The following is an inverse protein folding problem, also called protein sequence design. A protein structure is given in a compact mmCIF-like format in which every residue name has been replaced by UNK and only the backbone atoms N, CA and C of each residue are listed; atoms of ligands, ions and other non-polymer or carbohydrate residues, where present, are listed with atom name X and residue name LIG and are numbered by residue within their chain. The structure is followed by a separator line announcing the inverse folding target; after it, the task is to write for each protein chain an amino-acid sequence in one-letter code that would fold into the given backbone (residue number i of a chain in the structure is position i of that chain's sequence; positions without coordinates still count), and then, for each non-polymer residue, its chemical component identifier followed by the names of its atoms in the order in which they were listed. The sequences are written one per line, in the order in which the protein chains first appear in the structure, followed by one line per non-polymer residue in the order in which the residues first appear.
data_IF_367324582482
#
_entry.id   IF_367324582482
#
_cell.length_a   1.000
_cell.length_b   1.000
_cell.length_c   1.000
_cell.angle_alpha   90.00
_cell.angle_beta   90.00
_cell.angle_gamma   90.00
#
_symmetry.space_group_name_H-M   'P 1'
#
loop_
_entity.id
_entity.type
_entity.pdbx_description
1 polymer ?
#
# COMPACT_ATOMS: atom_id res chain seq x y z
N UNK A 1 0.38 -20.73 -0.51
CA UNK A 1 0.27 -20.45 -2.17
C UNK A 1 0.76 -18.95 -2.34
N UNK A 2 1.75 -19.53 -3.53
CA UNK A 2 1.78 -18.59 -4.26
C UNK A 2 1.45 -17.86 -5.03
N UNK A 3 1.07 -17.00 -5.15
CA UNK A 3 0.18 -16.10 -6.35
C UNK A 3 0.86 -14.75 -6.61
N UNK A 4 1.22 -15.22 -8.39
CA UNK A 4 1.77 -14.36 -9.05
C UNK A 4 2.09 -13.01 -9.35
N UNK A 5 3.45 -12.86 -10.13
CA UNK A 5 3.60 -11.69 -10.74
C UNK A 5 2.26 -11.45 -11.82
N UNK A 6 1.71 -10.70 -11.51
CA UNK A 6 0.71 -10.06 -12.37
C UNK A 6 1.09 -9.22 -13.42
N UNK A 7 1.50 -9.47 -14.77
CA UNK A 7 1.88 -8.35 -15.57
C UNK A 7 2.23 -7.25 -15.45
N UNK A 8 3.21 -6.76 -15.52
CA UNK A 8 3.93 -5.25 -15.80
C UNK A 8 2.88 -5.21 -17.11
N UNK A 9 1.84 -4.90 -17.37
CA UNK A 9 1.44 -3.82 -18.88
C UNK A 9 2.03 -2.47 -18.79
N UNK A 10 3.05 -2.57 -19.74
CA UNK A 10 3.69 -0.93 -20.08
C UNK A 10 2.56 -0.50 -20.87
N UNK A 11 1.94 0.42 -19.61
CA UNK A 11 1.62 1.59 -20.11
C UNK A 11 2.56 3.01 -20.08
N UNK A 12 2.83 3.34 -20.65
CA UNK A 12 3.68 4.44 -20.84
C UNK A 12 3.06 5.46 -19.29
N UNK A 13 3.96 5.83 -18.26
CA UNK A 13 3.82 6.81 -17.46
C UNK A 13 2.66 6.30 -16.20
N UNK A 14 2.12 4.81 -16.59
CA UNK A 14 1.66 4.22 -15.39
C UNK A 14 2.61 3.02 -14.90
N UNK A 15 2.96 3.02 -13.13
CA UNK A 15 3.39 1.76 -12.68
C UNK A 15 2.67 1.22 -11.61
N UNK A 16 2.38 -0.04 -11.49
CA UNK A 16 2.15 -0.98 -11.53
C UNK A 16 3.01 -1.92 -9.87
N UNK A 17 2.83 -1.61 -8.58
CA UNK A 17 3.51 -2.04 -7.61
C UNK A 17 2.61 -3.41 -6.57
N UNK A 18 2.93 -4.16 -6.33
CA UNK A 18 2.51 -5.33 -5.42
C UNK A 18 3.45 -5.16 -4.11
N UNK A 19 2.74 -4.88 -2.93
CA UNK A 19 3.41 -4.69 -1.48
C UNK A 19 3.25 -5.78 -1.00
N UNK A 20 3.98 -6.72 -0.61
CA UNK A 20 3.22 -7.68 0.17
C UNK A 20 4.56 -7.67 1.42
N UNK A 21 4.25 -8.32 2.64
CA UNK A 21 4.81 -8.02 4.19
C UNK A 21 6.07 -9.01 3.65
N UNK A 22 6.67 -8.33 4.01
CA UNK A 22 8.50 -8.49 4.17
C UNK A 22 8.49 -9.09 5.49
N UNK A 23 8.03 -10.21 5.79
CA UNK A 23 8.15 -11.39 7.11
C UNK A 23 9.99 -11.97 6.95
N UNK A 24 10.47 -10.64 7.15
CA UNK A 24 11.66 -10.96 7.56
C UNK A 24 12.91 -11.87 7.54
N UNK A 25 13.08 -11.77 6.21
CA UNK A 25 14.61 -12.56 5.28
C UNK A 25 14.98 -11.01 4.53
N UNK A 26 16.36 -11.59 4.47
CA UNK A 26 17.45 -10.55 3.66
C UNK A 26 16.91 -10.81 2.49
N UNK A 27 16.24 -12.07 1.61
CA UNK A 27 16.50 -12.45 0.74
C UNK A 27 14.84 -11.33 -0.33
N UNK A 28 14.07 -11.00 0.42
CA UNK A 28 12.95 -10.20 0.45
C UNK A 28 13.31 -9.14 -0.07
N UNK A 29 14.37 -8.05 0.64
CA UNK A 29 14.89 -7.20 0.29
C UNK A 29 15.65 -6.70 -1.12
N UNK A 30 16.53 -7.96 -1.54
CA UNK A 30 16.84 -8.09 -2.84
C UNK A 30 16.13 -8.00 -4.03
N UNK A 31 15.03 -9.20 -3.97
CA UNK A 31 13.61 -8.80 -4.72
C UNK A 31 13.17 -8.15 -4.67
N UNK A 32 12.78 -7.20 -3.80
CA UNK A 32 12.01 -5.97 -3.43
C UNK A 32 13.16 -4.91 -4.69
N UNK A 33 14.07 -4.97 -3.96
CA UNK A 33 14.84 -3.61 -4.49
C UNK A 33 15.45 -4.04 -5.87
N UNK A 34 15.56 -5.03 -6.49
CA UNK A 34 15.52 -5.23 -7.85
C UNK A 34 14.22 -5.36 -8.50
N UNK A 35 12.95 -5.66 -8.21
CA UNK A 35 11.98 -4.71 -9.05
C UNK A 35 12.03 -2.90 -8.57
N UNK A 36 12.63 -2.44 -7.50
CA UNK A 36 12.38 -0.88 -7.90
C UNK A 36 13.61 -0.48 -8.87
N UNK A 37 14.79 -1.29 -8.64
CA UNK A 37 16.10 -1.25 -9.66
C UNK A 37 15.78 -1.48 -11.26
N UNK A 38 14.88 -2.58 -11.45
CA UNK A 38 14.46 -2.79 -12.47
C UNK A 38 13.45 -1.70 -12.93
N UNK A 39 12.33 -1.16 -12.41
CA UNK A 39 11.64 -0.27 -12.33
C UNK A 39 12.44 1.22 -12.62
N UNK A 40 13.72 1.31 -12.22
CA UNK A 40 14.52 2.53 -12.50
C UNK A 40 15.08 3.22 -14.04
N UNK A 41 14.29 1.83 -14.41
CA UNK A 41 14.54 2.07 -16.20
C UNK A 41 13.15 2.56 -16.43
N UNK A 42 11.90 3.12 -15.86
CA UNK A 42 10.69 3.69 -16.24
C UNK A 42 11.08 5.03 -15.70
N UNK A 43 11.01 6.21 -16.54
CA UNK A 43 11.03 7.03 -16.58
C UNK A 43 10.84 8.00 -14.94
N UNK A 44 11.14 8.85 -14.65
CA UNK A 44 11.20 10.06 -13.75
C UNK A 44 10.43 10.60 -14.05
N UNK A 45 8.94 11.20 -13.25
CA UNK A 45 7.76 11.08 -13.71
C UNK A 45 6.57 10.23 -14.14
N UNK A 46 6.33 9.81 -13.33
CA UNK A 46 4.86 8.36 -13.47
C UNK A 46 3.95 9.22 -13.53
N UNK A 47 3.04 9.46 -14.41
CA UNK A 47 1.90 10.17 -13.90
C UNK A 47 0.98 9.63 -12.94
N UNK A 48 0.87 8.35 -12.91
CA UNK A 48 -0.06 7.40 -12.62
C UNK A 48 0.44 6.29 -11.67
N UNK A 49 0.61 6.05 -10.21
CA UNK A 49 0.80 4.98 -9.44
C UNK A 49 -0.20 3.77 -8.95
N UNK A 50 -0.31 2.76 -9.02
CA UNK A 50 -1.04 1.45 -8.73
C UNK A 50 -0.49 0.78 -8.15
N UNK A 51 -0.86 0.76 -6.52
CA UNK A 51 -0.55 -0.01 -5.42
C UNK A 51 -1.52 -1.09 -4.99
N UNK A 52 -1.02 -2.70 -4.83
CA UNK A 52 -2.06 -3.17 -4.39
C UNK A 52 -1.00 -4.09 -3.13
N UNK A 53 -1.89 -4.29 -2.00
CA UNK A 53 -1.07 -4.72 -0.97
C UNK A 53 -2.00 -5.83 -0.14
N UNK A 54 -1.71 -7.08 0.28
CA UNK A 54 -2.52 -7.78 1.40
C UNK A 54 -1.86 -7.11 3.24
N UNK A 55 -2.52 -6.42 3.49
CA UNK A 55 -1.79 -6.01 4.91
C UNK A 55 -2.58 -6.33 6.52
N UNK A 56 -3.10 -7.56 6.04
CA UNK A 56 -3.77 -8.29 7.16
C UNK A 56 -2.91 -8.15 8.39
N UNK A 57 -1.83 -8.89 8.10
CA UNK A 57 -0.64 -8.93 9.20
C UNK A 57 -0.28 -8.07 9.81
N UNK A 58 -0.55 -6.33 9.03
CA UNK A 58 0.27 -5.00 9.82
C UNK A 58 -0.65 -5.13 11.08
N UNK A 59 -1.97 -5.23 11.23
CA UNK A 59 -2.61 -5.07 12.07
C UNK A 59 -2.65 -6.05 13.70
N UNK A 60 -1.65 -6.97 13.22
CA UNK A 60 -1.13 -8.30 14.37
C UNK A 60 0.25 -7.45 15.17
N UNK A 61 1.39 -6.73 14.12
CA UNK A 61 2.47 -5.71 14.77
C UNK A 61 2.67 -4.61 14.48
N UNK A 62 1.27 -3.67 14.90
CA UNK A 62 1.53 -2.19 14.88
C UNK A 62 2.99 -1.12 14.87
N UNK A 63 3.98 -1.92 15.63
CA UNK A 63 4.75 -1.35 16.03
C UNK A 63 6.18 -1.82 14.79
N UNK A 64 6.14 -3.35 14.75
CA UNK A 64 7.34 -3.38 13.35
C UNK A 64 6.68 -3.70 11.85
N UNK A 65 5.77 -4.23 11.67
CA UNK A 65 5.53 -4.66 10.29
C UNK A 65 4.71 -3.89 10.41
N UNK A 66 3.60 -2.61 10.79
CA UNK A 66 2.88 -1.79 9.62
C UNK A 66 4.19 -0.36 9.86
N UNK A 67 5.04 -0.19 10.62
CA UNK A 67 5.75 0.97 10.60
C UNK A 67 6.83 0.56 9.52
N UNK A 68 7.50 -0.55 9.45
CA UNK A 68 8.20 -1.19 8.09
C UNK A 68 7.29 -0.97 6.73
N UNK A 69 6.44 -1.61 6.68
CA UNK A 69 5.57 -1.24 5.74
C UNK A 69 5.27 -0.06 5.03
N UNK A 70 4.98 1.08 5.90
CA UNK A 70 4.73 2.32 5.79
C UNK A 70 6.09 3.19 5.24
N UNK A 71 7.17 2.96 5.76
CA UNK A 71 8.28 3.22 5.43
C UNK A 71 8.55 2.86 3.89
N UNK A 72 8.51 1.58 3.61
CA UNK A 72 8.66 1.49 2.28
C UNK A 72 7.99 1.82 1.04
N UNK A 73 6.50 1.57 1.68
CA UNK A 73 5.23 2.50 0.39
C UNK A 73 6.00 4.18 0.34
N UNK A 74 6.13 4.64 1.43
CA UNK A 74 6.88 5.88 1.33
C UNK A 74 8.37 5.79 0.42
N UNK A 75 8.85 5.63 0.05
CA UNK A 75 9.68 5.06 -0.32
C UNK A 75 9.46 5.23 -2.25
N UNK A 76 8.69 4.35 -2.28
CA UNK A 76 8.46 4.23 -3.57
C UNK A 76 7.95 5.72 -4.15
N UNK A 77 6.53 5.45 -3.50
CA UNK A 77 5.81 7.43 -3.54
C UNK A 77 7.08 7.84 -3.61
N UNK A 78 7.96 8.50 -3.05
CA UNK A 78 9.12 9.53 -2.92
C UNK A 78 9.71 9.00 -4.54
N UNK A 79 10.06 7.95 -4.64
CA UNK A 79 10.87 7.68 -5.97
C UNK A 79 9.71 7.99 -7.30
N UNK A 80 8.77 7.87 -7.28
CA UNK A 80 7.89 7.42 -8.40
C UNK A 80 7.26 9.21 -8.55
N UNK A 81 7.44 9.78 -7.18
CA UNK A 81 6.18 11.25 -7.62
C UNK A 81 5.65 11.15 -8.63
N UNK A 82 4.55 10.28 -8.15
CA UNK A 82 2.89 10.07 -8.90
C UNK A 82 2.34 11.69 -8.91
N UNK A 83 1.59 11.70 -9.95
CA UNK A 83 0.01 12.78 -10.02
C UNK A 83 -0.98 12.48 -9.50
N UNK A 84 -1.18 10.99 -9.70
CA UNK A 84 -2.09 10.17 -8.68
C UNK A 84 -1.61 9.11 -8.48
N UNK A 85 -2.30 8.58 -7.58
CA UNK A 85 -1.74 7.28 -7.06
C UNK A 85 -3.10 6.28 -6.05
N UNK A 86 -3.01 5.12 -6.75
CA UNK A 86 -4.35 4.28 -6.38
C UNK A 86 -3.78 3.61 -5.52
N UNK A 87 -4.59 2.90 -4.01
CA UNK A 87 -3.39 1.76 -3.09
C UNK A 87 -4.82 0.87 -2.51
N UNK A 88 -4.41 0.26 -3.41
CA UNK A 88 -5.81 -1.21 -3.12
C UNK A 88 -5.24 -2.23 -2.02
N UNK A 89 -5.83 -2.16 -0.72
CA UNK A 89 -5.23 -2.89 0.24
C UNK A 89 -6.42 -4.16 0.52
N UNK A 90 -6.11 -5.47 0.80
CA UNK A 90 -6.96 -6.87 0.91
C UNK A 90 -6.31 -6.85 2.28
N UNK A 91 -7.21 -7.90 3.03
CA UNK A 91 -7.59 -8.35 4.65
C UNK A 91 -7.25 -6.84 5.57
N UNK A 92 -7.46 -5.95 5.17
CA UNK A 92 -7.86 -4.44 5.55
C UNK A 92 -8.92 -4.89 7.03
N UNK A 93 -7.89 -4.66 8.09
CA UNK A 93 -8.65 -4.48 9.47
C UNK A 93 -7.72 -5.40 10.34
N UNK A 94 -7.64 -6.92 9.69
CA UNK A 94 -6.35 -7.62 9.81
C UNK A 94 -7.51 -8.81 10.34
N UNK A 95 -7.33 -9.98 11.46
CA UNK A 95 -8.18 -11.13 11.53
C UNK A 95 -8.84 -10.83 12.83
N UNK A 96 -9.04 -9.97 13.63
CA UNK A 96 -9.67 -9.92 14.89
C UNK A 96 -10.51 -8.32 14.31
N UNK A 97 -11.61 -8.06 13.94
CA UNK A 97 -11.89 -6.93 13.46
C UNK A 97 -12.51 -6.12 14.94
N UNK A 98 -12.87 -6.21 15.73
CA UNK A 98 -13.06 -6.07 16.79
C UNK A 98 -12.25 -5.18 17.67
N UNK A 99 -10.88 -6.11 17.67
CA UNK A 99 -9.50 -5.64 18.30
C UNK A 99 -9.41 -4.84 17.16
N UNK A 100 -9.34 -4.28 16.42
CA UNK A 100 -7.96 -3.57 14.93
C UNK A 100 -8.93 -2.24 14.88
N UNK A 101 -9.97 -2.12 15.11
CA UNK A 101 -10.48 -1.00 14.65
C UNK A 101 -9.42 0.35 15.29
N UNK A 102 -9.09 0.39 16.33
CA UNK A 102 -8.54 1.70 16.73
C UNK A 102 -7.26 0.95 16.18
N UNK A 103 -6.83 0.54 15.33
CA UNK A 103 -5.48 0.25 14.62
C UNK A 103 -5.71 0.63 13.29
N UNK A 104 -7.26 0.33 12.64
CA UNK A 104 -7.29 1.11 11.27
C UNK A 104 -7.05 2.57 11.48
N UNK A 105 -7.54 3.09 12.23
CA UNK A 105 -8.04 4.55 12.55
C UNK A 105 -6.47 5.31 12.80
N UNK A 106 -5.77 4.63 13.47
CA UNK A 106 -4.27 4.78 13.53
C UNK A 106 -3.53 4.65 12.42
N UNK A 107 -3.89 3.53 11.83
CA UNK A 107 -3.28 2.88 10.15
C UNK A 107 -3.65 4.62 9.01
N UNK A 108 -4.69 4.91 9.18
CA UNK A 108 -5.40 5.91 8.29
C UNK A 108 -4.89 7.15 8.60
N UNK A 109 -4.84 7.51 9.41
CA UNK A 109 -4.09 8.76 10.13
C UNK A 109 -2.79 8.80 10.00
N UNK A 110 -1.44 7.85 10.05
CA UNK A 110 -0.76 8.13 10.00
C UNK A 110 -0.38 7.67 8.58
N UNK A 111 -1.05 7.12 7.66
CA UNK A 111 -0.72 7.16 5.79
C UNK A 111 -1.09 8.53 5.65
N UNK A 112 -2.34 9.35 5.96
CA UNK A 112 -2.33 10.40 5.50
C UNK A 112 -1.67 11.57 5.82
N UNK A 113 -1.12 11.41 7.06
CA UNK A 113 -0.40 12.77 8.02
C UNK A 113 1.33 12.35 7.53
N UNK A 114 1.62 11.77 6.91
CA UNK A 114 3.15 11.67 6.36
C UNK A 114 3.63 12.69 5.65
N UNK A 115 5.10 12.95 6.06
CA UNK A 115 5.70 14.31 5.46
C UNK A 115 5.54 13.98 3.59
N UNK A 116 5.74 12.22 3.18
CA UNK A 116 6.05 11.69 1.98
C UNK A 116 4.67 11.70 1.41
N UNK A 117 3.53 12.37 2.08
CA UNK A 117 1.96 12.78 1.49
C UNK A 117 1.51 13.69 1.53
N UNK A 118 2.29 14.61 1.62
CA UNK A 118 2.30 16.54 1.84
C UNK A 118 1.77 16.66 0.96
N UNK A 119 2.23 16.28 -0.41
CA UNK A 119 1.97 17.14 -1.84
C UNK A 119 1.43 16.35 -2.06
N UNK A 120 0.18 15.56 -1.43
CA UNK A 120 -1.24 15.41 -2.40
C UNK A 120 -2.36 15.65 -1.49
N UNK A 121 -2.66 16.96 -2.21
CA UNK A 121 -3.53 18.05 -1.85
C UNK A 121 -5.13 17.20 -1.45
N UNK A 122 -5.33 16.27 -2.20
CA UNK A 122 -6.84 15.45 -2.18
C UNK A 122 -6.56 14.13 -2.09
N UNK A 123 -6.77 13.59 -0.98
CA UNK A 123 -7.38 11.89 -0.81
C UNK A 123 -8.90 11.55 -0.78
N UNK A 124 -9.10 10.60 -0.90
CA UNK A 124 -10.02 9.60 -0.96
C UNK A 124 -9.77 8.35 -0.41
N UNK A 125 -10.95 7.94 0.77
CA UNK A 125 -10.37 6.64 1.05
C UNK A 125 -12.25 5.85 1.05
N UNK A 126 -12.16 4.70 1.11
CA UNK A 126 -13.25 3.87 0.85
C UNK A 126 -12.56 2.54 1.91
N UNK A 127 -13.42 2.23 2.53
CA UNK A 127 -13.08 1.06 3.79
C UNK A 127 -14.17 0.55 4.07
N UNK A 128 -14.46 -0.88 3.84
CA UNK A 128 -15.28 -1.72 3.97
C UNK A 128 -15.36 -1.40 6.10
N UNK A 129 -17.00 -0.88 6.45
CA UNK A 129 -17.34 -0.85 7.34
C UNK A 129 -17.60 -1.55 8.13
N UNK A 130 -18.58 -2.58 7.14
CA UNK A 130 -19.85 -3.66 7.81
C UNK A 130 -18.83 -5.14 8.48
N UNK A 131 -18.31 -4.88 9.31
CA UNK A 131 -17.50 -6.10 10.43
C UNK A 131 -18.80 -6.92 11.15
N UNK A 132 -19.78 -6.10 11.53
CA UNK A 132 -20.77 -6.64 12.19
C UNK A 132 -21.47 -7.51 11.42
N UNK A 133 -21.65 -7.76 10.13
CA UNK A 133 -22.02 -8.65 9.07
C UNK A 133 -20.58 -9.44 8.52
N UNK A 134 -20.52 -10.41 9.00
CA UNK A 134 -19.33 -11.58 8.22
C UNK A 134 -19.91 -11.85 7.33
N UNK A 135 -21.08 -11.90 7.05
CA UNK A 135 -21.38 -12.85 5.58
C UNK A 135 -21.02 -11.43 4.59
N UNK A 136 -21.05 -9.97 4.42
CA UNK A 136 -20.99 -9.24 3.60
C UNK A 136 -19.65 -8.52 3.99
N UNK A 137 -18.47 -8.88 4.70
CA UNK A 137 -17.71 -8.07 4.99
C UNK A 137 -16.87 -8.42 4.24
N UNK A 138 -16.01 -7.62 3.02
CA UNK A 138 -15.02 -7.95 2.12
C UNK A 138 -13.49 -7.94 2.85
N UNK A 139 -13.30 -6.70 3.94
CA UNK A 139 -12.02 -6.84 4.51
C UNK A 139 -10.95 -5.69 3.36
N UNK A 140 -12.11 -5.18 2.09
CA UNK A 140 -11.18 -4.29 1.49
C UNK A 140 -10.77 -2.59 1.88
N UNK A 141 -9.87 -2.24 1.41
CA UNK A 141 -9.99 -0.78 1.33
C UNK A 141 -9.05 -0.45 0.31
N UNK A 142 -9.65 0.67 0.02
CA UNK A 142 -8.93 1.65 -1.49
C UNK A 142 -8.31 3.16 -1.01
N UNK A 143 -7.58 3.64 -1.30
CA UNK A 143 -7.11 5.10 -1.21
C UNK A 143 -6.54 5.80 -2.41
N UNK A 144 -7.36 6.76 -2.72
CA UNK A 144 -6.73 7.99 -4.05
C UNK A 144 -6.15 8.63 -3.67
N UNK A 145 -5.07 9.35 -4.18
CA UNK A 145 -4.24 10.38 -3.97
C UNK A 145 -3.71 11.00 -5.29
N UNK A 146 -4.26 12.72 -5.30
CA UNK A 146 -4.30 13.32 -6.24
C UNK A 146 -2.84 14.63 -5.69
N UNK A 147 -2.03 15.06 -6.65
CA UNK A 147 -1.40 15.88 -6.39
C UNK A 147 -1.54 16.92 -7.61
N UNK A 148 -2.28 18.18 -7.46
CA UNK A 148 -2.96 19.06 -8.29
C UNK A 148 -1.81 20.72 -8.53
#
# INVERSE_FOLDING_TARGET
LLLSLSLLQFFPGVAIVSLKNIHNTHIHRELFLANIMAMKGAVANTGILLVTANVGSLFDDPENLQKNWLREFYQIVHAHKPHFMALHCQEFGGKNYEASMSHVDKFVKELLSSDAMKDYNRARVYLDENFKSQEHFTALGSFYFLHE
#
